data_IF_803829473110
#
_entry.id   IF_803829473110
#
_cell.length_a   1.000
_cell.length_b   1.000
_cell.length_c   1.000
_cell.angle_alpha   90.00
_cell.angle_beta   90.00
_cell.angle_gamma   90.00
#
_symmetry.space_group_name_H-M   'P 1'
#
loop_
_entity.id
_entity.type
_entity.pdbx_description
1 polymer ?
#
# COMPACT_ATOMS: atom_id res chain seq x y z
N UNK A 1 4.96 -16.02 0.63
CA UNK A 1 6.43 -14.92 0.59
C UNK A 1 6.36 -13.24 0.38
N UNK A 2 6.69 -12.59 1.31
CA UNK A 2 6.61 -11.76 1.76
C UNK A 2 7.16 -10.45 0.52
N UNK A 3 8.18 -11.13 -0.22
CA UNK A 3 8.80 -10.41 -0.95
C UNK A 3 7.88 -10.26 -2.17
N UNK A 4 7.23 -11.14 -2.91
CA UNK A 4 6.62 -11.57 -4.04
C UNK A 4 5.22 -10.04 -4.00
N UNK A 5 4.89 -10.23 -2.58
CA UNK A 5 3.45 -9.71 -1.93
C UNK A 5 4.05 -8.15 -2.55
N UNK A 6 4.89 -8.03 -2.09
CA UNK A 6 5.75 -6.55 -1.89
C UNK A 6 5.78 -5.87 -3.24
N UNK A 7 6.52 -6.84 -3.66
CA UNK A 7 6.80 -6.40 -5.13
C UNK A 7 4.81 -6.24 -5.95
N UNK A 8 4.24 -7.23 -5.70
CA UNK A 8 3.16 -6.79 -6.53
C UNK A 8 2.67 -5.41 -6.19
N UNK A 9 2.42 -5.37 -4.90
CA UNK A 9 2.10 -4.10 -4.55
C UNK A 9 2.47 -2.83 -4.67
N UNK A 10 3.59 -2.79 -4.86
CA UNK A 10 4.67 -2.09 -5.97
C UNK A 10 4.04 -1.58 -7.14
N UNK A 11 4.08 -2.84 -7.59
CA UNK A 11 3.74 -2.44 -9.63
C UNK A 11 2.29 -1.88 -9.81
N UNK A 12 1.18 -2.53 -8.89
CA UNK A 12 0.01 -2.21 -8.73
C UNK A 12 0.07 -0.42 -8.95
N UNK A 13 0.51 -0.07 -7.56
CA UNK A 13 0.45 1.56 -7.21
C UNK A 13 1.08 1.87 -8.52
N UNK A 14 2.12 1.29 -8.81
CA UNK A 14 3.04 2.29 -10.13
C UNK A 14 2.49 2.39 -11.23
N UNK A 15 1.38 1.36 -11.66
CA UNK A 15 1.12 1.54 -13.17
C UNK A 15 -0.20 1.90 -12.58
N UNK A 16 -1.45 2.31 -11.34
CA UNK A 16 -2.16 3.21 -11.08
C UNK A 16 -2.25 4.21 -10.84
N UNK A 17 -0.89 5.31 -10.24
CA UNK A 17 -0.82 6.43 -9.46
C UNK A 17 0.48 6.50 -9.95
N UNK A 18 1.41 6.03 -11.08
CA UNK A 18 2.51 7.24 -11.21
C UNK A 18 3.13 7.92 -10.43
N UNK A 19 3.73 7.13 -9.20
CA UNK A 19 3.81 8.07 -7.95
C UNK A 19 5.46 8.52 -8.23
N UNK A 20 5.57 9.48 -7.62
CA UNK A 20 6.97 10.12 -7.88
C UNK A 20 7.73 9.83 -6.34
N UNK A 21 7.23 9.10 -5.56
CA UNK A 21 7.62 8.72 -4.27
C UNK A 21 7.20 7.33 -3.63
N UNK A 22 7.36 6.16 -3.65
CA UNK A 22 7.00 4.92 -2.87
C UNK A 22 7.48 3.68 -2.24
N UNK A 23 6.85 3.96 -1.14
CA UNK A 23 7.30 2.99 0.02
C UNK A 23 6.36 2.00 0.04
N UNK A 24 6.75 0.25 0.18
CA UNK A 24 6.11 -0.17 0.03
C UNK A 24 6.84 -1.13 1.02
N UNK A 25 6.51 -1.12 3.12
CA UNK A 25 6.96 -2.46 3.47
C UNK A 25 5.98 -3.24 3.95
N UNK A 26 6.68 -4.37 4.29
CA UNK A 26 6.08 -5.57 5.11
C UNK A 26 6.49 -5.61 6.96
N UNK A 27 5.18 -5.21 7.34
CA UNK A 27 5.44 -5.02 8.79
C UNK A 27 5.20 -5.90 9.67
N UNK A 28 4.88 -7.79 8.77
CA UNK A 28 4.61 -8.25 10.00
C UNK A 28 5.62 -8.64 10.55
N UNK A 29 7.08 -7.92 11.12
CA UNK A 29 7.78 -8.26 11.45
C UNK A 29 7.33 -7.72 13.74
N UNK A 30 6.43 -6.74 13.16
CA UNK A 30 5.78 -6.08 14.67
C UNK A 30 5.37 -7.40 15.26
N UNK A 31 4.47 -8.21 14.17
CA UNK A 31 3.76 -9.46 15.52
C UNK A 31 4.52 -10.74 15.24
N UNK A 32 5.66 -10.20 15.61
CA UNK A 32 6.80 -11.70 15.79
C UNK A 32 6.30 -12.38 17.41
N UNK A 33 6.22 -13.59 17.45
CA UNK A 33 5.70 -14.51 18.74
C UNK A 33 4.06 -15.17 18.65
N UNK A 34 2.88 -14.58 17.79
CA UNK A 34 2.28 -14.44 17.63
C UNK A 34 1.63 -15.63 16.59
N UNK A 35 0.97 -16.60 16.68
CA UNK A 35 0.41 -17.51 15.81
C UNK A 35 -0.45 -16.78 14.66
N UNK A 36 -0.13 -16.95 13.34
CA UNK A 36 -0.36 -16.54 12.25
C UNK A 36 -0.74 -14.83 12.25
N UNK A 37 0.21 -13.85 13.51
CA UNK A 37 0.08 -12.75 13.70
C UNK A 37 1.06 -11.99 12.63
N UNK A 38 0.71 -11.00 11.88
CA UNK A 38 1.98 -10.19 11.33
C UNK A 38 1.62 -10.67 9.51
N UNK A 39 1.27 -11.78 9.41
CA UNK A 39 0.99 -12.28 7.89
C UNK A 39 0.26 -10.59 7.18
N UNK A 40 0.97 -10.58 6.03
CA UNK A 40 -0.30 -9.75 5.54
C UNK A 40 -0.51 -8.31 5.36
N UNK A 41 0.67 -7.84 6.76
CA UNK A 41 0.50 -6.69 7.07
C UNK A 41 1.54 -5.78 6.44
N UNK A 42 0.99 -4.64 5.60
CA UNK A 42 2.23 -3.74 4.90
C UNK A 42 1.46 -2.34 5.13
N UNK A 43 3.22 -1.66 5.03
CA UNK A 43 2.72 -0.53 4.67
C UNK A 43 2.80 0.70 4.09
N UNK A 44 1.99 1.49 2.89
CA UNK A 44 2.63 2.18 1.80
C UNK A 44 2.75 3.14 2.10
N UNK A 45 3.74 4.09 1.81
CA UNK A 45 3.82 5.55 1.34
C UNK A 45 3.54 5.74 -0.16
N UNK A 46 2.83 6.76 -0.55
CA UNK A 46 2.29 6.95 -2.06
C UNK A 46 2.44 8.34 -2.38
N UNK A 47 3.47 8.98 -3.03
CA UNK A 47 3.36 10.43 -3.13
C UNK A 47 3.18 10.45 -4.63
N UNK A 48 1.84 11.08 -4.83
CA UNK A 48 1.37 11.03 -6.23
C UNK A 48 0.72 12.35 -6.67
N UNK A 49 0.72 12.96 -7.79
CA UNK A 49 -0.31 13.90 -7.94
C UNK A 49 -1.82 13.87 -8.61
N UNK A 50 -1.62 12.44 -8.54
CA UNK A 50 -3.23 12.15 -8.58
C UNK A 50 -3.86 11.91 -7.67
N UNK A 51 -3.18 12.66 -6.55
CA UNK A 51 -4.12 12.51 -5.19
C UNK A 51 -4.36 14.14 -5.54
N UNK A 52 -4.26 14.71 -6.05
CA UNK A 52 -4.20 16.36 -5.67
C UNK A 52 -5.75 16.68 -6.03
N UNK A 53 -6.45 17.70 -4.82
CA UNK A 53 -7.81 17.82 -5.35
C UNK A 53 -8.23 16.51 -4.31
N UNK A 54 -7.98 15.39 -3.73
CA UNK A 54 -8.88 14.80 -3.15
C UNK A 54 -8.81 14.33 -1.63
N UNK A 55 -9.61 14.05 -1.10
CA UNK A 55 -9.24 13.95 0.54
C UNK A 55 -9.13 12.80 0.63
N UNK A 56 -8.51 12.51 1.95
CA UNK A 56 -7.68 11.23 2.16
C UNK A 56 -8.51 10.46 2.50
N UNK A 57 -10.12 9.97 2.65
CA UNK A 57 -10.45 8.76 2.23
C UNK A 57 -10.89 8.73 1.06
N UNK A 58 -10.71 9.52 0.02
CA UNK A 58 -10.89 9.34 -1.84
C UNK A 58 -9.24 8.65 -2.28
N UNK A 59 -8.61 9.52 -1.73
CA UNK A 59 -6.85 8.68 -1.84
C UNK A 59 -6.77 6.84 -1.33
N UNK A 60 -7.01 7.52 0.20
CA UNK A 60 -7.21 5.74 0.63
C UNK A 60 -7.96 4.76 -0.30
N UNK A 61 -9.41 5.20 -1.26
CA UNK A 61 -10.48 4.24 -1.82
C UNK A 61 -9.57 4.06 -3.08
N UNK A 62 -8.75 5.41 -3.61
CA UNK A 62 -7.12 5.00 -4.96
C UNK A 62 -6.66 3.99 -4.99
N UNK A 63 -6.22 4.12 -4.06
CA UNK A 63 -5.24 2.76 -3.40
C UNK A 63 -5.77 1.48 -3.09
N UNK A 64 -6.34 1.55 -2.50
CA UNK A 64 -7.36 -0.08 -2.86
C UNK A 64 -8.42 -0.73 -3.83
N UNK A 65 -8.26 0.37 -4.74
CA UNK A 65 -8.67 0.14 -6.02
C UNK A 65 -8.00 -0.29 -6.96
N UNK A 66 -6.57 0.17 -6.49
CA UNK A 66 -4.82 -0.25 -7.08
C UNK A 66 -5.15 -1.60 -6.69
N UNK A 67 -5.23 -2.07 -5.60
CA UNK A 67 -4.74 -2.94 -5.49
C UNK A 67 -6.24 -4.53 -4.90
N UNK A 68 -7.08 -3.78 -5.82
CA UNK A 68 -8.13 -4.85 -5.90
C UNK A 68 -7.72 -6.29 -6.45
N UNK A 69 -8.10 -7.21 -6.25
CA UNK A 69 -7.30 -8.67 -6.02
C UNK A 69 -6.91 -9.04 -5.49
N UNK A 70 -5.47 -8.06 -4.09
CA UNK A 70 -4.66 -8.78 -3.21
C UNK A 70 -4.99 -8.28 -2.23
N UNK A 71 -6.04 -7.36 -1.53
CA UNK A 71 -6.22 -7.37 -0.58
C UNK A 71 -7.29 -8.43 -0.09
N UNK A 72 -7.57 -9.68 -1.15
CA UNK A 72 -8.53 -10.50 -0.20
C UNK A 72 -7.65 -12.08 -0.52
N UNK A 73 -5.97 -11.50 -1.34
CA UNK A 73 -5.01 -13.05 -1.58
C UNK A 73 -4.02 -12.21 -1.06
N UNK A 74 -3.69 -12.00 0.29
CA UNK A 74 -2.33 -11.66 0.81
C UNK A 74 -2.35 -10.93 1.93
N UNK A 75 -3.26 -9.80 1.40
CA UNK A 75 -3.13 -8.12 2.07
C UNK A 75 -4.07 -8.54 3.27
N UNK A 76 -3.88 -8.86 4.37
CA UNK A 76 -4.57 -8.47 5.76
C UNK A 76 -5.00 -7.38 6.02
N UNK A 77 -3.70 -6.32 6.41
CA UNK A 77 -3.74 -5.38 6.71
C UNK A 77 -2.97 -4.26 6.12
N UNK A 78 -3.76 -3.03 5.92
CA UNK A 78 -2.98 -1.87 5.05
C UNK A 78 -2.70 -0.47 5.66
N UNK A 79 -1.31 -0.10 6.06
CA UNK A 79 -1.59 1.18 6.58
C UNK A 79 -1.34 2.09 5.49
N UNK A 80 -1.74 3.21 5.25
CA UNK A 80 -1.80 3.80 4.07
C UNK A 80 -1.23 5.27 4.25
N UNK A 81 -0.40 6.12 3.58
CA UNK A 81 0.17 7.19 4.37
C UNK A 81 0.05 7.94 2.21
N UNK A 82 -1.29 8.98 2.05
CA UNK A 82 -1.05 9.53 0.37
C UNK A 82 -1.02 10.82 0.63
N UNK A 83 -0.11 11.38 -0.56
CA UNK A 83 0.40 12.35 0.06
C UNK A 83 0.75 13.09 -2.15
N UNK A 84 0.47 14.35 -1.76
CA UNK A 84 0.68 15.07 -2.64
C UNK A 84 2.14 15.38 -2.93
N UNK A 85 2.58 15.42 -4.46
CA UNK A 85 4.13 16.09 -4.17
C UNK A 85 3.78 17.73 -3.74
N UNK A 86 4.88 17.52 -2.97
CA UNK A 86 5.53 18.93 -2.27
C UNK A 86 5.69 20.60 -3.73
N UNK A 87 5.04 21.42 -3.81
CA UNK A 87 5.52 22.23 -4.54
C UNK A 87 7.29 22.54 -4.87
#
# INVERSE_FOLDING_TARGET
MTALMVEQIRQRLTQALAPLELEVLDEGYKHAGHANAGKGHFRVRVVSAAFAGKLPLARHRMIYAALDGLMDNGIHALAIEAETPSA
#
